data_IF_570799925282
#
_entry.id   IF_570799925282
#
_cell.length_a   1.000
_cell.length_b   1.000
_cell.length_c   1.000
_cell.angle_alpha   90.00
_cell.angle_beta   90.00
_cell.angle_gamma   90.00
#
_symmetry.space_group_name_H-M   'P 1'
#
loop_
_entity.id
_entity.type
_entity.pdbx_description
1 polymer ?
#
# COMPACT_ATOMS: atom_id res chain seq x y z
N UNK A 1 -31.05 25.27 15.54
CA UNK A 1 -29.91 24.67 14.75
C UNK A 1 -28.47 24.60 15.39
N UNK A 2 -27.69 23.33 14.94
CA UNK A 2 -26.97 23.13 15.93
C UNK A 2 -25.42 23.62 15.17
N UNK A 3 -24.62 24.36 15.91
CA UNK A 3 -23.12 24.69 15.48
C UNK A 3 -22.69 23.46 15.75
N UNK A 4 -22.20 23.24 14.14
CA UNK A 4 -20.87 22.38 14.04
C UNK A 4 -19.45 23.16 14.02
N UNK A 5 -18.52 23.45 14.98
CA UNK A 5 -17.63 23.66 15.23
C UNK A 5 -16.41 23.15 13.88
N UNK A 6 -15.98 23.46 13.14
CA UNK A 6 -14.53 23.08 12.48
C UNK A 6 -13.69 23.03 13.23
N UNK A 7 -13.48 22.33 13.97
CA UNK A 7 -11.99 22.16 14.19
C UNK A 7 -10.92 21.38 12.91
N UNK A 8 -9.98 22.66 12.96
CA UNK A 8 -8.72 22.71 11.86
C UNK A 8 -8.01 21.72 12.82
N UNK A 9 -7.54 20.78 12.10
CA UNK A 9 -6.36 20.07 12.66
C UNK A 9 -5.10 20.19 12.05
N UNK A 10 -4.16 20.75 12.28
CA UNK A 10 -2.84 21.06 11.76
C UNK A 10 -2.34 19.74 12.16
N UNK A 11 -1.44 18.88 10.92
CA UNK A 11 -1.00 18.08 11.89
C UNK A 11 0.38 17.96 12.24
N UNK A 12 0.56 17.45 13.20
CA UNK A 12 2.13 17.32 14.63
C UNK A 12 2.78 16.94 13.86
N UNK A 13 4.36 16.74 13.70
CA UNK A 13 5.36 16.35 13.41
C UNK A 13 5.53 14.91 13.89
N UNK A 14 5.59 13.93 13.94
CA UNK A 14 5.76 12.33 14.64
C UNK A 14 7.24 12.38 14.85
N UNK A 15 7.77 12.50 15.99
CA UNK A 15 8.97 12.50 16.60
C UNK A 15 9.67 10.90 16.65
N UNK A 16 8.97 10.11 16.21
CA UNK A 16 9.01 8.43 15.90
C UNK A 16 8.97 7.91 14.51
N UNK A 17 9.97 7.68 13.85
CA UNK A 17 9.82 6.91 12.53
C UNK A 17 9.67 5.10 12.98
N UNK A 18 8.50 4.63 12.33
CA UNK A 18 8.39 3.33 13.03
C UNK A 18 9.89 2.45 12.56
N UNK A 19 9.94 1.56 12.97
CA UNK A 19 11.16 0.87 12.86
C UNK A 19 10.27 -0.38 11.84
N UNK A 20 10.12 -0.45 10.63
CA UNK A 20 9.54 -1.28 9.51
C UNK A 20 10.32 -2.57 9.51
N UNK A 21 10.51 -3.43 10.53
CA UNK A 21 11.21 -4.61 10.67
C UNK A 21 10.89 -5.26 9.17
N UNK A 22 11.79 -5.89 8.87
CA UNK A 22 12.43 -6.12 7.05
C UNK A 22 11.75 -5.52 6.04
N UNK A 23 10.95 -4.56 6.12
CA UNK A 23 10.27 -3.59 5.13
C UNK A 23 11.85 -2.64 4.66
N UNK A 24 12.60 -3.44 3.91
CA UNK A 24 13.83 -2.82 3.24
C UNK A 24 13.71 -2.81 1.89
N UNK A 25 12.91 -2.97 1.67
CA UNK A 25 12.76 -3.63 -0.14
C UNK A 25 11.76 -2.00 -0.67
N UNK A 26 12.35 -0.71 -1.53
CA UNK A 26 11.91 -0.18 -1.94
C UNK A 26 11.62 -0.49 -3.28
N UNK A 27 10.36 -0.03 -4.00
CA UNK A 27 10.13 -0.03 -5.85
C UNK A 27 11.21 1.30 -6.40
N UNK A 28 11.74 1.00 -7.05
CA UNK A 28 12.69 2.19 -7.70
C UNK A 28 12.64 2.34 -9.18
N UNK A 29 12.48 1.17 -9.50
CA UNK A 29 11.78 0.84 -11.11
C UNK A 29 10.33 0.28 -11.06
N UNK A 30 9.17 0.77 -11.35
CA UNK A 30 8.12 0.47 -12.08
C UNK A 30 7.58 0.70 -13.60
N UNK A 31 7.93 -0.97 -14.40
CA UNK A 31 6.72 -0.48 -15.56
C UNK A 31 6.01 -0.81 -16.04
N UNK A 32 5.35 -0.06 -15.38
CA UNK A 32 4.04 0.38 -15.20
C UNK A 32 3.60 1.44 -15.14
N UNK A 33 4.65 2.13 -14.57
CA UNK A 33 4.60 3.59 -15.04
C UNK A 33 4.93 4.76 -16.03
N UNK A 34 4.09 5.42 -16.20
CA UNK A 34 4.11 6.14 -17.47
C UNK A 34 3.97 7.68 -17.16
N UNK A 35 3.84 8.43 -18.08
CA UNK A 35 3.83 9.69 -17.81
C UNK A 35 3.08 10.49 -17.21
N UNK A 36 1.26 9.28 -17.73
CA UNK A 36 0.66 10.02 -17.23
C UNK A 36 -0.28 9.07 -15.59
N UNK A 37 0.37 7.25 -15.93
CA UNK A 37 0.42 6.33 -14.33
C UNK A 37 1.20 6.42 -13.70
N UNK A 38 1.42 6.75 -12.59
CA UNK A 38 2.03 6.32 -11.18
C UNK A 38 2.91 5.10 -11.39
N UNK A 39 1.86 3.86 -11.80
CA UNK A 39 2.48 2.51 -11.70
C UNK A 39 1.67 1.90 -10.98
N UNK A 40 1.72 0.61 -9.95
CA UNK A 40 1.03 0.25 -9.21
C UNK A 40 1.20 0.00 -8.36
N UNK A 41 3.08 0.12 -8.19
CA UNK A 41 3.96 -0.11 -7.36
C UNK A 41 4.38 1.07 -6.25
N UNK A 42 4.12 1.84 -6.50
CA UNK A 42 5.23 3.28 -6.34
C UNK A 42 4.98 3.69 -4.85
N UNK A 43 5.92 3.85 -4.28
CA UNK A 43 6.15 4.28 -2.73
C UNK A 43 6.02 3.38 -1.61
N UNK A 44 5.87 2.32 -1.70
CA UNK A 44 6.06 1.13 -0.51
C UNK A 44 7.28 0.23 -0.35
N UNK A 45 7.19 -0.28 0.97
CA UNK A 45 8.27 -1.08 1.44
C UNK A 45 8.05 -1.88 1.20
N UNK A 46 8.65 -3.24 0.93
CA UNK A 46 8.14 -4.51 1.21
C UNK A 46 9.38 -5.45 1.79
N UNK A 47 9.19 -6.52 2.16
CA UNK A 47 9.71 -7.64 2.88
C UNK A 47 10.39 -8.58 1.98
N UNK A 48 11.54 -8.75 1.97
CA UNK A 48 11.99 -10.33 1.13
C UNK A 48 10.87 -11.05 1.01
N UNK A 49 10.42 -11.33 1.81
CA UNK A 49 8.88 -12.69 1.46
C UNK A 49 7.87 -12.14 0.54
N UNK A 50 7.77 -10.65 0.74
CA UNK A 50 6.71 -10.43 -0.18
C UNK A 50 6.98 -10.32 -1.52
N UNK A 51 8.38 -9.94 -1.98
CA UNK A 51 9.43 -10.07 -3.01
C UNK A 51 9.67 -11.61 -3.57
N UNK A 52 10.14 -12.41 -3.12
CA UNK A 52 9.86 -14.14 -3.40
C UNK A 52 9.08 -14.63 -3.30
N UNK A 53 8.98 -15.50 -4.65
CA UNK A 53 8.43 -16.47 -4.64
C UNK A 53 8.61 -17.44 -4.68
N UNK A 54 7.16 -18.70 -4.01
CA UNK A 54 7.37 -20.29 -3.42
C UNK A 54 7.51 -20.68 -5.07
N UNK A 55 8.24 -21.91 -4.96
CA UNK A 55 8.44 -23.33 -5.96
C UNK A 55 7.21 -22.71 -6.93
N UNK A 56 5.91 -22.82 -6.38
CA UNK A 56 4.40 -23.51 -7.54
C UNK A 56 4.41 -22.14 -7.64
N UNK A 57 4.59 -21.01 -7.33
CA UNK A 57 4.32 -19.64 -7.36
C UNK A 57 4.32 -18.72 -8.86
N UNK A 58 4.02 -17.90 -9.12
CA UNK A 58 3.97 -17.53 -10.38
C UNK A 58 3.59 -15.81 -10.04
N UNK A 59 4.74 -15.25 -10.78
CA UNK A 59 5.59 -13.59 -10.51
C UNK A 59 4.12 -13.31 -10.20
N UNK A 60 3.49 -12.09 -9.56
CA UNK A 60 2.66 -11.31 -9.54
C UNK A 60 3.04 -10.05 -9.68
N UNK A 61 4.51 -9.80 -9.69
CA UNK A 61 5.18 -8.79 -10.22
C UNK A 61 5.70 -8.40 -12.19
N UNK A 62 5.17 -7.45 -12.54
CA UNK A 62 5.75 -7.28 -13.94
C UNK A 62 7.51 -7.20 -14.41
N UNK A 63 7.48 -8.00 -15.51
CA UNK A 63 9.13 -8.37 -15.39
C UNK A 63 9.59 -6.44 -15.72
N UNK A 64 11.01 -6.74 -15.87
CA UNK A 64 11.20 -4.85 -15.28
C UNK A 64 10.95 -4.30 -14.34
N UNK A 65 10.50 -4.63 -12.97
CA UNK A 65 10.40 -4.25 -11.73
C UNK A 65 11.90 -4.24 -11.10
N UNK A 66 12.02 -3.08 -10.66
CA UNK A 66 13.18 -3.01 -9.83
C UNK A 66 12.75 -2.27 -8.36
N UNK A 67 13.20 -3.34 -7.54
CA UNK A 67 13.72 -3.48 -5.86
C UNK A 67 14.78 -2.97 -5.59
N UNK A 68 15.03 -1.80 -4.64
CA UNK A 68 16.49 -1.67 -3.88
C UNK A 68 16.23 -1.77 -2.57
N UNK A 69 17.20 -2.50 -2.15
CA UNK A 69 17.13 -2.69 -0.37
C UNK A 69 17.93 -1.14 0.07
N UNK A 70 16.98 -0.51 0.83
CA UNK A 70 17.06 0.81 1.59
C UNK A 70 18.72 0.41 2.40
N UNK A 71 18.74 -0.72 2.75
CA UNK A 71 20.25 -0.77 3.85
C UNK A 71 21.19 -0.99 3.10
N UNK A 72 21.32 -2.07 2.06
CA UNK A 72 22.25 -2.59 1.30
C UNK A 72 22.56 -2.00 0.13
N UNK A 73 21.47 -1.07 -0.24
CA UNK A 73 21.91 -0.71 -1.61
C UNK A 73 21.81 -2.43 -2.80
N UNK A 74 21.03 -3.30 -2.72
CA UNK A 74 20.81 -4.42 -3.11
C UNK A 74 19.74 -4.27 -4.37
N UNK A 75 19.94 -4.43 -5.79
CA UNK A 75 19.00 -4.46 -6.23
C UNK A 75 18.67 -5.64 -6.96
N UNK A 76 17.11 -5.65 -6.88
CA UNK A 76 16.24 -6.96 -7.41
C UNK A 76 15.58 -6.36 -8.91
N UNK A 77 15.02 -7.62 -9.91
CA UNK A 77 14.15 -7.43 -10.56
C UNK A 77 13.87 -9.27 -10.88
N UNK A 78 12.40 -8.85 -12.22
CA UNK A 78 12.41 -10.11 -12.40
C UNK A 78 12.74 -9.81 -13.77
N UNK A 79 12.98 -11.12 -14.45
CA UNK A 79 13.12 -11.32 -15.84
C UNK A 79 12.57 -12.62 -16.18
N UNK A 80 11.55 -12.28 -17.22
CA UNK A 80 10.95 -14.01 -17.50
C UNK A 80 10.21 -14.65 -16.49
N UNK A 81 9.41 -13.97 -15.73
CA UNK A 81 8.76 -13.99 -13.89
C UNK A 81 10.12 -14.68 -13.11
N UNK A 82 11.10 -14.55 -13.10
CA UNK A 82 12.82 -15.27 -12.40
C UNK A 82 13.02 -13.70 -11.60
N UNK A 83 13.21 -13.78 -10.32
CA UNK A 83 13.57 -13.15 -9.47
C UNK A 83 15.72 -13.10 -9.74
N UNK A 84 15.80 -11.93 -10.12
CA UNK A 84 17.37 -12.08 -10.61
C UNK A 84 17.72 -10.47 -9.33
N UNK A 85 19.27 -10.83 -8.76
CA UNK A 85 19.92 -9.89 -8.40
C UNK A 85 21.18 -9.35 -9.61
N UNK A 86 19.99 -7.99 -9.15
CA UNK A 86 21.28 -7.16 -10.31
C UNK A 86 22.49 -6.61 -9.99
N UNK A 87 22.81 -6.31 -8.28
CA UNK A 87 24.37 -6.23 -7.94
C UNK A 87 25.24 -7.95 -7.75
N UNK A 88 24.40 -8.64 -7.71
CA UNK A 88 25.43 -9.71 -8.07
C UNK A 88 25.55 -10.46 -9.41
N UNK A 89 24.65 -9.79 -10.25
CA UNK A 89 24.31 -10.99 -11.52
C UNK A 89 24.06 -12.30 -11.18
N UNK A 90 23.08 -12.51 -10.22
CA UNK A 90 22.75 -13.91 -9.54
C UNK A 90 20.93 -14.50 -9.80
N UNK A 91 21.18 -15.64 -10.12
CA UNK A 91 19.64 -16.10 -10.26
C UNK A 91 19.27 -15.96 -8.46
N UNK A 92 18.17 -15.65 -7.81
CA UNK A 92 17.95 -16.34 -6.80
C UNK A 92 16.91 -17.36 -6.75
N UNK A 93 17.41 -18.39 -6.49
CA UNK A 93 16.52 -19.41 -5.65
C UNK A 93 15.29 -19.84 -5.19
N UNK A 94 14.32 -20.33 -5.42
CA UNK A 94 13.31 -20.52 -4.97
C UNK A 94 13.05 -21.38 -3.31
N UNK A 95 12.60 -20.80 -2.70
CA UNK A 95 12.88 -21.20 -1.03
C UNK A 95 12.31 -22.94 -1.49
N UNK A 96 12.54 -23.97 -1.05
CA UNK A 96 12.17 -25.10 -0.69
C UNK A 96 11.10 -25.01 -0.10
N UNK A 97 10.07 -25.53 0.37
CA UNK A 97 8.58 -25.38 1.05
C UNK A 97 8.99 -26.64 1.87
N UNK A 98 9.43 -26.20 3.38
CA UNK A 98 10.00 -26.98 4.39
C UNK A 98 8.76 -27.07 5.33
N UNK A 99 7.55 -27.88 5.49
CA UNK A 99 6.55 -28.47 6.09
C UNK A 99 7.09 -28.78 7.52
N UNK A 100 7.67 -28.02 8.31
CA UNK A 100 8.03 -28.23 9.87
C UNK A 100 6.61 -28.43 10.59
N UNK A 101 6.24 -29.90 11.09
CA UNK A 101 5.14 -30.09 11.55
C UNK A 101 5.76 -30.39 13.05
N UNK A 102 6.72 -29.69 13.76
CA UNK A 102 7.71 -29.66 14.56
C UNK A 102 6.70 -28.23 15.50
N UNK A 103 6.41 -27.74 14.95
CA UNK A 103 6.95 -26.04 15.44
C UNK A 103 5.97 -25.29 16.37
N UNK A 104 4.76 -26.50 16.71
CA UNK A 104 3.69 -26.06 17.50
C UNK A 104 3.97 -26.51 19.04
N UNK A 105 4.83 -27.13 19.45
CA UNK A 105 5.16 -26.78 21.02
C UNK A 105 6.00 -26.15 21.50
N UNK A 106 7.18 -25.62 21.06
CA UNK A 106 7.87 -24.10 21.06
C UNK A 106 7.72 -23.34 21.43
N UNK A 107 6.43 -22.82 20.82
CA UNK A 107 6.05 -21.48 20.70
C UNK A 107 5.20 -20.48 22.28
N UNK A 108 4.73 -21.85 23.42
CA UNK A 108 4.34 -21.46 24.18
C UNK A 108 5.22 -21.09 25.58
N UNK A 109 6.69 -21.23 25.70
CA UNK A 109 7.54 -20.62 26.78
C UNK A 109 8.06 -19.77 26.15
N UNK A 110 8.54 -19.63 24.87
CA UNK A 110 9.44 -17.93 24.42
C UNK A 110 8.57 -16.65 24.36
N UNK A 111 7.47 -16.84 24.57
CA UNK A 111 5.96 -15.80 24.82
C UNK A 111 6.25 -14.63 26.36
N UNK A 112 7.01 -15.42 27.23
CA UNK A 112 6.79 -14.63 28.46
C UNK A 112 7.62 -13.00 28.98
N UNK A 113 9.03 -13.31 27.95
CA UNK A 113 10.23 -12.68 28.05
C UNK A 113 9.77 -11.32 27.32
N UNK A 114 9.09 -10.82 26.43
CA UNK A 114 8.76 -9.76 25.27
C UNK A 114 8.13 -8.24 26.42
N UNK A 115 8.98 -7.62 26.85
CA UNK A 115 8.80 -6.60 27.49
C UNK A 115 8.18 -5.57 26.56
N UNK A 116 7.03 -5.04 27.24
CA UNK A 116 6.16 -4.08 26.69
C UNK A 116 6.44 -3.04 25.96
N UNK A 117 6.20 -2.84 24.65
CA UNK A 117 6.74 -1.50 23.70
C UNK A 117 5.42 -1.60 22.89
N UNK A 118 4.56 -1.47 23.11
CA UNK A 118 3.18 -1.06 22.01
C UNK A 118 1.98 0.32 22.68
N UNK A 119 2.61 1.15 22.85
CA UNK A 119 2.06 2.40 22.83
C UNK A 119 1.43 2.47 20.95
N UNK A 120 1.08 1.88 20.07
CA UNK A 120 0.24 2.34 19.25
C UNK A 120 -1.15 2.59 19.29
N UNK A 121 -1.89 3.78 19.33
CA UNK A 121 -3.36 3.96 20.08
C UNK A 121 -4.13 2.81 19.36
N UNK A 122 -4.96 1.98 20.10
CA UNK A 122 -5.64 1.48 20.27
C UNK A 122 -6.82 1.67 18.66
N UNK A 123 -6.89 0.92 18.06
CA UNK A 123 -7.95 1.14 16.80
C UNK A 123 -8.61 1.02 17.68
N UNK A 124 -10.02 2.41 17.05
CA UNK A 124 -11.19 1.60 18.41
C UNK A 124 -11.81 0.69 18.08
N UNK A 125 -12.15 -0.30 19.21
CA UNK A 125 -13.12 -1.15 18.82
C UNK A 125 -14.40 -1.48 17.62
N UNK A 126 -15.36 -0.53 17.48
CA UNK A 126 -15.95 -0.44 16.74
C UNK A 126 -15.81 0.47 15.50
N UNK A 127 -14.20 0.50 14.95
CA UNK A 127 -13.97 1.27 13.52
C UNK A 127 -14.81 0.16 12.71
N UNK A 128 -15.73 0.56 11.75
CA UNK A 128 -15.56 -0.69 10.74
C UNK A 128 -14.95 0.04 9.30
N UNK A 129 -14.43 -1.13 8.42
CA UNK A 129 -13.91 -1.00 7.17
C UNK A 129 -15.35 -0.19 6.71
N UNK A 130 -15.23 0.82 6.33
CA UNK A 130 -16.52 1.96 4.86
C UNK A 130 -15.74 1.74 3.46
N UNK A 131 -17.00 1.37 2.99
CA UNK A 131 -17.21 2.07 1.20
C UNK A 131 -17.17 3.02 1.19
N UNK A 132 -16.62 3.44 0.12
CA UNK A 132 -17.38 5.07 -0.88
C UNK A 132 -17.06 5.07 -1.97
N UNK A 133 -17.37 6.26 -2.73
CA UNK A 133 -17.64 6.02 -4.28
C UNK A 133 -17.17 7.93 -4.51
N UNK A 134 -16.21 7.96 -5.46
CA UNK A 134 -15.44 9.44 -5.78
C UNK A 134 -16.64 9.48 -6.86
N UNK A 135 -17.31 10.42 -6.69
CA UNK A 135 -18.70 11.14 -7.58
C UNK A 135 -18.11 12.49 -8.28
N UNK A 136 -17.59 12.94 -9.47
CA UNK A 136 -17.24 14.02 -10.08
C UNK A 136 -18.37 14.50 -10.51
N UNK A 137 -18.70 16.08 -9.68
CA UNK A 137 -19.78 16.55 -10.62
C UNK A 137 -19.70 17.51 -11.84
N UNK A 138 -18.08 18.15 -11.83
CA UNK A 138 -17.87 18.55 -13.11
C UNK A 138 -16.60 18.27 -13.86
N UNK A 139 -16.16 17.68 -14.93
CA UNK A 139 -15.13 17.06 -15.74
C UNK A 139 -14.67 18.75 -16.63
N UNK A 140 -13.57 19.17 -15.99
CA UNK A 140 -12.93 20.24 -16.88
C UNK A 140 -12.41 19.97 -17.98
N UNK A 141 -11.58 18.72 -17.81
CA UNK A 141 -10.78 18.14 -18.94
C UNK A 141 -11.30 17.44 -19.98
N UNK A 142 -12.65 16.99 -19.38
CA UNK A 142 -13.35 16.22 -20.54
C UNK A 142 -12.84 14.78 -20.35
N UNK A 143 -12.07 14.23 -19.76
CA UNK A 143 -11.01 12.94 -19.89
C UNK A 143 -12.06 11.82 -19.01
N UNK A 144 -11.96 12.58 -17.73
CA UNK A 144 -12.78 11.13 -16.89
C UNK A 144 -14.50 10.77 -16.92
N UNK A 145 -15.36 12.26 -17.42
CA UNK A 145 -17.04 12.36 -17.40
C UNK A 145 -17.00 12.81 -16.26
N UNK A 146 -18.74 12.83 -16.01
CA UNK A 146 -19.18 13.58 -14.72
C UNK A 146 -19.81 11.76 -14.02
N UNK A 147 -20.39 12.15 -12.84
CA UNK A 147 -20.94 10.92 -12.00
C UNK A 147 -19.83 10.11 -11.27
N UNK A 148 -19.84 8.72 -10.88
CA UNK A 148 -18.99 7.82 -10.23
C UNK A 148 -17.93 7.40 -11.11
N UNK A 149 -17.09 8.17 -10.86
CA UNK A 149 -15.49 8.20 -11.25
C UNK A 149 -14.26 6.86 -10.46
N UNK A 150 -14.98 6.69 -9.76
CA UNK A 150 -14.00 5.79 -8.91
C UNK A 150 -14.99 4.87 -7.59
N UNK A 151 -14.97 3.69 -6.81
CA UNK A 151 -14.88 3.15 -6.15
C UNK A 151 -13.73 3.11 -5.07
N UNK A 152 -13.75 2.62 -3.61
CA UNK A 152 -12.96 2.68 -2.66
C UNK A 152 -13.52 2.06 -1.25
N UNK A 153 -11.91 1.83 -0.23
CA UNK A 153 -12.38 1.41 1.01
C UNK A 153 -11.68 2.05 1.48
N UNK A 154 -11.84 2.77 2.64
CA UNK A 154 -10.99 3.37 4.09
C UNK A 154 -11.10 1.93 4.68
N UNK A 155 -9.83 1.46 5.22
CA UNK A 155 -9.73 0.74 6.17
C UNK A 155 -9.50 1.53 7.76
N UNK A 156 -9.87 0.84 8.94
CA UNK A 156 -9.79 1.51 10.06
C UNK A 156 -8.78 2.36 10.79
N UNK A 157 -7.42 1.92 10.00
CA UNK A 157 -6.50 2.62 10.25
C UNK A 157 -6.22 3.93 8.99
N UNK A 158 -7.03 4.59 8.51
CA UNK A 158 -7.45 5.53 7.87
C UNK A 158 -7.01 5.34 6.58
N UNK A 159 -6.00 4.50 6.30
CA UNK A 159 -5.38 3.99 5.21
C UNK A 159 -6.82 4.15 4.14
N UNK A 160 -6.47 4.34 2.53
CA UNK A 160 -7.43 4.41 1.62
C UNK A 160 -7.38 3.46 0.31
N UNK A 161 -7.76 2.66 -0.61
CA UNK A 161 -7.96 2.24 -1.46
C UNK A 161 -9.06 2.88 -1.89
N UNK A 162 -8.23 3.00 -3.84
CA UNK A 162 -9.18 3.77 -4.31
C UNK A 162 -9.32 2.59 -6.30
N UNK A 163 -10.05 2.39 -6.99
CA UNK A 163 -10.50 1.50 -8.13
C UNK A 163 -11.16 2.43 -8.91
N UNK A 164 -10.34 3.10 -9.96
CA UNK A 164 -10.68 3.70 -10.69
C UNK A 164 -11.57 3.35 -11.91
N UNK A 165 -13.22 3.59 -12.07
CA UNK A 165 -14.16 3.05 -13.23
C UNK A 165 -14.21 3.60 -14.06
N UNK A 166 -13.09 4.38 -14.50
CA UNK A 166 -12.67 5.55 -15.98
C UNK A 166 -11.60 4.76 -16.59
N UNK A 167 -11.12 4.99 -17.89
CA UNK A 167 -10.22 4.74 -18.68
C UNK A 167 -9.00 5.68 -17.90
N UNK A 168 -7.44 5.68 -17.71
CA UNK A 168 -6.93 4.55 -17.98
C UNK A 168 -7.23 2.96 -17.45
N UNK A 169 -8.27 2.97 -16.48
CA UNK A 169 -8.27 2.33 -14.85
C UNK A 169 -7.46 2.03 -14.60
N UNK A 170 -7.13 2.30 -13.07
CA UNK A 170 -5.98 2.31 -12.14
C UNK A 170 -6.57 2.09 -10.66
N UNK A 171 -5.82 1.65 -10.12
CA UNK A 171 -5.55 1.71 -8.68
C UNK A 171 -4.83 2.61 -7.93
N UNK A 172 -5.06 3.32 -6.88
CA UNK A 172 -4.55 4.05 -6.22
C UNK A 172 -4.72 3.88 -4.73
N UNK A 173 -3.64 4.09 -3.71
CA UNK A 173 -3.25 3.36 -2.02
C UNK A 173 -2.96 4.98 -1.38
N UNK A 174 -3.69 5.38 -0.58
CA UNK A 174 -3.40 6.57 0.24
C UNK A 174 -2.99 6.44 1.44
N UNK A 175 -2.89 7.14 2.14
CA UNK A 175 -2.32 6.65 3.46
C UNK A 175 -3.17 7.07 4.85
N UNK A 176 -4.24 8.34 4.30
CA UNK A 176 -5.22 8.95 4.75
C UNK A 176 -6.47 9.22 3.67
N UNK A 177 -8.02 9.36 4.13
CA UNK A 177 -8.59 9.56 3.33
C UNK A 177 -8.19 11.44 2.81
N UNK A 178 -7.70 12.34 3.68
CA UNK A 178 -7.67 13.78 3.59
C UNK A 178 -6.25 13.75 1.89
N UNK A 179 -5.45 12.40 2.45
CA UNK A 179 -4.77 12.58 1.09
C UNK A 179 -5.53 12.25 -0.21
N UNK A 180 -6.48 11.55 -0.09
CA UNK A 180 -7.69 11.07 -1.53
C UNK A 180 -8.68 12.26 -1.85
N UNK A 181 -9.12 13.16 -0.89
CA UNK A 181 -9.48 14.45 -1.25
C UNK A 181 -8.21 15.52 -1.71
N UNK A 182 -7.09 16.16 -1.14
CA UNK A 182 -6.18 16.52 -1.35
C UNK A 182 -5.92 16.43 -3.39
N UNK A 183 -5.78 15.24 -3.18
CA UNK A 183 -5.26 14.85 -5.07
C UNK A 183 -6.56 14.81 -5.48
N UNK A 184 -7.67 14.13 -5.75
CA UNK A 184 -8.75 13.87 -6.39
C UNK A 184 -10.05 15.13 -6.05
N UNK A 185 -10.09 16.11 -4.94
CA UNK A 185 -11.45 16.27 -4.75
C UNK A 185 -11.68 17.73 -5.95
N UNK A 186 -10.82 18.28 -6.48
CA UNK A 186 -10.87 19.20 -7.59
C UNK A 186 -11.41 20.55 -7.04
N UNK A 187 -10.87 21.12 -5.62
CA UNK A 187 -11.57 22.49 -5.53
C UNK A 187 -13.21 21.94 -5.16
N UNK A 188 -13.58 20.56 -4.99
CA UNK A 188 -15.32 19.90 -4.34
C UNK A 188 -15.27 19.76 -5.80
N UNK A 189 -14.91 19.45 -6.94
CA UNK A 189 -15.69 19.16 -8.25
C UNK A 189 -15.57 17.62 -8.09
N UNK A 190 -14.87 17.18 -7.33
CA UNK A 190 -15.18 15.85 -6.95
C UNK A 190 -15.08 15.21 -5.17
N UNK A 191 -16.21 14.63 -5.06
CA UNK A 191 -16.76 14.67 -3.57
C UNK A 191 -16.91 13.25 -3.38
N UNK A 192 -16.28 12.48 -2.07
CA UNK A 192 -16.73 11.71 -1.49
C UNK A 192 -17.92 10.87 -0.97
N UNK A 193 -18.74 9.78 -1.35
CA UNK A 193 -20.20 9.93 -1.20
C UNK A 193 -19.67 8.51 -0.05
N UNK A 194 -20.10 8.25 0.97
CA UNK A 194 -19.71 6.58 1.58
C UNK A 194 -21.16 6.66 1.34
N UNK A 195 -20.79 4.57 1.33
CA UNK A 195 -22.23 4.25 0.57
C UNK A 195 -22.70 2.82 1.76
N UNK A 196 -22.40 3.19 3.23
CA UNK A 196 -22.38 2.02 4.27
C UNK A 196 -23.29 2.82 5.27
#
# INVERSE_FOLDING_TARGET
MSDKKFDYLLPQPKENPIEHRGYVWKVIGDPTRNNDDPGIFFGRLFRMIDIRLNRDEKSTWPDGIVFENVTSGCQLTFQNGVLMDLTNSKVIQKKPRVRDRGHRSKRVEEANDRKNVNNVDPIPPNAQLRRFVLVRCEDINGISGTGEVAEGTVFRSGMAVINWLREPFAIGVYQTMEDVILVHGHEGRTQIQFID
#
